data_IF_387490117775
#
_entry.id   IF_387490117775
#
_cell.length_a   1.000
_cell.length_b   1.000
_cell.length_c   1.000
_cell.angle_alpha   90.00
_cell.angle_beta   90.00
_cell.angle_gamma   90.00
#
_symmetry.space_group_name_H-M   'P 1'
#
loop_
_entity.id
_entity.type
_entity.pdbx_description
1 polymer ?
#
# COMPACT_ATOMS: atom_id res chain seq x y z
N UNK A 1 -6.45 15.18 15.56
CA UNK A 1 -6.97 13.90 14.21
C UNK A 1 -6.20 13.28 13.78
N UNK A 2 -5.61 12.23 13.91
CA UNK A 2 -4.36 11.76 12.16
C UNK A 2 -5.03 10.94 11.66
N UNK A 3 -5.76 11.26 10.84
CA UNK A 3 -6.31 10.28 9.35
C UNK A 3 -5.51 10.18 8.14
N UNK A 4 -5.42 8.63 8.11
CA UNK A 4 -4.18 8.22 7.16
C UNK A 4 -4.98 7.61 5.80
N UNK A 5 -4.68 8.03 4.40
CA UNK A 5 -4.85 7.06 3.23
C UNK A 5 -4.68 5.85 3.27
N UNK A 6 -5.73 4.99 3.68
CA UNK A 6 -5.50 3.36 3.80
C UNK A 6 -5.90 3.32 2.20
N UNK A 7 -4.33 2.48 1.53
CA UNK A 7 -4.45 1.45 0.82
C UNK A 7 -4.16 -0.28 0.86
N UNK A 8 -5.02 -0.54 1.18
CA UNK A 8 -5.42 -1.96 1.12
C UNK A 8 -5.65 -3.27 -0.39
N UNK A 9 -4.79 -4.27 0.72
CA UNK A 9 -5.47 -5.65 -0.76
C UNK A 9 -5.88 -6.52 0.69
N UNK A 10 -7.41 -7.00 0.66
CA UNK A 10 -7.63 -7.82 1.26
C UNK A 10 -7.88 -9.13 0.60
N UNK A 11 -6.91 -10.14 0.94
CA UNK A 11 -6.91 -11.62 0.20
C UNK A 11 -7.70 -12.43 1.38
N UNK A 12 -8.10 -13.81 0.73
CA UNK A 12 -8.93 -14.84 1.45
C UNK A 12 -7.66 -16.26 1.48
N UNK A 13 -6.81 -15.75 0.74
CA UNK A 13 -5.92 -16.88 1.07
C UNK A 13 -4.01 -16.59 1.36
N UNK A 14 -3.81 -16.74 1.97
CA UNK A 14 -2.53 -17.07 2.22
C UNK A 14 -1.61 -16.88 1.44
N UNK A 15 -2.00 -18.06 0.26
CA UNK A 15 -0.58 -18.14 -0.73
C UNK A 15 -0.83 -17.51 -1.59
N UNK A 16 -2.13 -16.32 -2.13
CA UNK A 16 -2.85 -15.36 -2.90
C UNK A 16 -1.56 -14.50 -2.09
N UNK A 17 -1.63 -13.98 -1.17
CA UNK A 17 -1.19 -13.13 -0.39
C UNK A 17 0.85 -12.65 -0.40
N UNK A 18 1.14 -14.13 -0.53
CA UNK A 18 2.58 -14.36 -0.71
C UNK A 18 3.01 -14.36 -2.64
N UNK A 19 2.10 -14.38 -2.80
CA UNK A 19 2.21 -13.97 -4.50
C UNK A 19 1.80 -12.80 -4.70
N UNK A 20 1.11 -12.40 -4.04
CA UNK A 20 0.79 -10.93 -4.26
C UNK A 20 2.51 -10.35 -4.04
N UNK A 21 2.92 -10.40 -3.21
CA UNK A 21 4.00 -10.02 -2.57
C UNK A 21 5.42 -9.77 -3.60
N UNK A 22 5.12 -11.28 -3.57
CA UNK A 22 6.29 -11.64 -4.80
C UNK A 22 6.56 -11.05 -6.03
N UNK A 23 5.30 -10.67 -6.44
CA UNK A 23 5.01 -9.76 -7.62
C UNK A 23 5.51 -8.61 -7.34
N UNK A 24 4.82 -7.91 -6.35
CA UNK A 24 5.36 -6.77 -5.75
C UNK A 24 6.96 -6.37 -5.60
N UNK A 25 7.68 -7.22 -5.03
CA UNK A 25 8.62 -7.32 -5.03
C UNK A 25 9.54 -7.00 -6.72
N UNK A 26 9.08 -8.11 -7.33
CA UNK A 26 9.28 -7.87 -8.76
C UNK A 26 9.27 -6.56 -9.25
N UNK A 27 8.09 -5.92 -9.16
CA UNK A 27 7.67 -3.75 -9.69
C UNK A 27 6.32 -4.74 -10.25
N UNK A 28 5.69 -5.26 -9.93
CA UNK A 28 4.37 -4.97 -10.13
C UNK A 28 3.50 -3.83 -9.76
N UNK A 29 2.26 -3.67 -10.18
CA UNK A 29 1.58 -2.40 -9.56
C UNK A 29 0.45 -3.28 -8.47
N UNK A 30 1.05 -2.65 -7.39
CA UNK A 30 -0.51 -2.65 -6.53
C UNK A 30 -1.76 -2.33 -6.62
N UNK A 31 -1.93 -1.11 -7.81
CA UNK A 31 -2.75 -1.19 -7.78
C UNK A 31 -4.09 -1.74 -8.80
N UNK A 32 -3.12 -2.58 -9.56
CA UNK A 32 -3.37 -3.20 -10.99
C UNK A 32 -3.36 -4.75 -10.00
N UNK A 33 -3.17 -5.37 -9.30
CA UNK A 33 -3.06 -6.46 -8.30
C UNK A 33 -4.35 -6.44 -7.02
N UNK A 34 -4.36 -4.83 -6.21
CA UNK A 34 -5.67 -4.55 -5.95
C UNK A 34 -7.08 -4.44 -6.69
N UNK A 35 -7.20 -4.20 -7.90
CA UNK A 35 -8.25 -4.42 -8.73
C UNK A 35 -8.62 -5.44 -8.57
N UNK A 36 -7.28 -6.70 -9.27
CA UNK A 36 -7.50 -7.93 -10.04
C UNK A 36 -7.64 -8.79 -8.53
N UNK A 37 -7.28 -8.72 -7.85
CA UNK A 37 -7.08 -9.84 -6.32
C UNK A 37 -7.80 -9.51 -5.15
N UNK A 38 -8.36 -8.20 -4.65
CA UNK A 38 -8.68 -7.41 -3.60
C UNK A 38 -10.55 -8.44 -3.48
N UNK A 39 -10.66 -8.70 -2.54
CA UNK A 39 -12.01 -9.09 -2.27
C UNK A 39 -12.49 -8.07 -1.48
N UNK A 40 -12.08 -6.89 -1.19
CA UNK A 40 -12.62 -5.69 -0.69
C UNK A 40 -13.36 -5.08 -2.28
N UNK A 41 -14.68 -4.29 -2.26
CA UNK A 41 -14.97 -3.15 -2.70
C UNK A 41 -14.59 -2.21 -3.12
N UNK A 42 -13.44 -2.03 -2.27
CA UNK A 42 -12.16 -0.78 -2.92
C UNK A 42 -11.71 -1.33 -4.01
N UNK A 43 -11.32 -2.55 -4.49
CA UNK A 43 -10.73 -3.04 -6.18
C UNK A 43 -11.37 -2.06 -6.72
N UNK A 44 -12.73 -1.26 -6.70
CA UNK A 44 -12.52 -0.39 -7.74
C UNK A 44 -12.00 1.06 -7.69
N UNK A 45 -11.33 1.48 -6.96
CA UNK A 45 -10.19 2.12 -6.48
C UNK A 45 -9.29 1.48 -6.77
N UNK A 46 -9.04 0.47 -7.18
CA UNK A 46 -7.13 0.24 -7.29
C UNK A 46 -6.51 0.03 -5.54
N UNK A 47 -7.60 -0.58 -4.30
CA UNK A 47 -7.25 -0.70 -3.45
C UNK A 47 -7.61 0.35 -2.49
N UNK A 48 -7.71 1.24 -2.89
CA UNK A 48 -8.15 2.97 -1.80
C UNK A 48 -9.32 2.21 -0.70
N UNK A 49 -8.94 2.83 0.12
CA UNK A 49 -10.10 2.71 1.26
C UNK A 49 -10.80 4.11 1.80
N UNK A 50 -10.06 4.38 1.02
CA UNK A 50 -9.97 5.98 1.58
C UNK A 50 -9.42 6.52 2.88
N UNK A 51 -9.74 7.67 3.43
CA UNK A 51 -8.97 8.11 4.82
C UNK A 51 -9.43 7.40 5.76
N UNK A 52 -9.04 6.67 7.03
CA UNK A 52 -9.17 5.99 8.18
C UNK A 52 -8.14 6.65 9.52
N UNK A 53 -8.80 6.57 10.15
CA UNK A 53 -8.17 7.19 11.79
C UNK A 53 -7.44 6.27 12.37
N UNK A 54 -5.88 6.13 12.99
CA UNK A 54 -5.55 5.46 13.05
C UNK A 54 -5.50 4.67 14.60
N UNK A 55 -6.64 5.43 14.93
CA UNK A 55 -6.99 4.81 16.47
C UNK A 55 -8.32 3.49 15.96
N UNK A 56 -8.71 3.72 14.75
CA UNK A 56 -9.92 2.92 14.38
C UNK A 56 -9.53 1.72 13.87
N UNK A 57 -8.15 1.50 13.58
CA UNK A 57 -7.42 0.73 12.83
C UNK A 57 -6.93 -0.59 13.89
N UNK A 58 -7.32 -2.09 13.13
CA UNK A 58 -7.16 -3.00 13.85
C UNK A 58 -5.80 -3.11 14.49
N UNK A 59 -5.31 -3.53 15.59
CA UNK A 59 -4.26 -3.62 16.41
C UNK A 59 -2.92 -4.16 15.00
N UNK A 60 -2.95 -5.09 14.48
CA UNK A 60 -2.22 -5.68 13.71
C UNK A 60 -1.88 -5.02 12.85
N UNK A 61 -2.62 -3.84 11.86
CA UNK A 61 -2.63 -3.04 11.10
C UNK A 61 -2.22 -1.82 11.72
N UNK A 62 -2.34 -1.26 12.90
CA UNK A 62 -2.06 -0.32 13.52
C UNK A 62 -0.37 -0.46 14.01
N UNK A 63 -0.13 -1.42 14.74
CA UNK A 63 1.47 -1.60 14.89
C UNK A 63 2.18 -2.47 13.31
N UNK A 64 2.02 -2.29 12.57
CA UNK A 64 2.80 -2.63 11.33
C UNK A 64 2.71 -1.34 10.38
N UNK A 65 1.70 -0.30 10.80
CA UNK A 65 2.20 1.23 9.70
C UNK A 65 2.96 2.47 11.35
N UNK A 66 2.77 1.75 12.45
CA UNK A 66 3.76 2.27 12.99
C UNK A 66 5.14 1.65 13.11
N UNK A 67 5.39 0.18 12.96
CA UNK A 67 6.83 0.58 12.47
C UNK A 67 7.24 0.31 10.87
N UNK A 68 6.32 0.55 9.98
CA UNK A 68 6.67 1.34 9.10
C UNK A 68 7.84 2.55 9.34
N UNK A 69 9.12 2.39 9.11
CA UNK A 69 10.24 3.60 8.79
C UNK A 69 10.13 4.48 7.72
N UNK A 70 9.63 4.07 6.52
CA UNK A 70 9.33 4.56 4.97
C UNK A 70 10.76 3.79 4.24
N UNK A 71 11.20 2.81 5.02
CA UNK A 71 12.18 1.50 4.30
C UNK A 71 11.26 0.52 2.94
N UNK A 72 9.89 0.39 3.88
CA UNK A 72 9.12 -0.29 2.89
C UNK A 72 7.70 0.46 2.33
N UNK A 73 7.79 0.32 1.32
CA UNK A 73 6.71 1.06 0.54
C UNK A 73 5.14 -0.33 0.61
N UNK A 74 5.60 -1.32 1.17
CA UNK A 74 4.24 -2.52 1.02
C UNK A 74 4.64 -3.11 2.43
N UNK A 75 3.42 -3.13 2.92
CA UNK A 75 3.39 -3.65 4.55
C UNK A 75 2.40 -4.87 4.76
N UNK A 76 2.97 -5.87 4.65
CA UNK A 76 2.11 -7.59 4.94
C UNK A 76 3.05 -8.90 4.82
N UNK A 77 2.31 -9.86 4.61
CA UNK A 77 0.88 -10.26 4.59
C UNK A 77 0.30 -9.83 6.39
N UNK A 78 -0.85 -9.19 6.98
CA UNK A 78 -1.09 -9.09 8.03
C UNK A 78 -2.46 -9.76 7.92
N UNK A 79 -2.42 -11.00 8.87
CA UNK A 79 -3.08 -11.81 9.12
C UNK A 79 -4.30 -10.93 10.17
N UNK A 80 -5.67 -11.48 9.66
CA UNK A 80 -7.13 -10.40 10.80
C UNK A 80 -7.74 -11.71 10.41
N UNK A 81 -8.56 -11.54 11.11
CA UNK A 81 -10.29 -12.39 11.39
C UNK A 81 -10.86 -12.47 9.75
N UNK A 82 -10.79 -11.33 9.14
CA UNK A 82 -11.26 -11.40 7.76
C UNK A 82 -10.17 -12.11 6.79
N UNK A 83 -9.47 -12.22 6.83
CA UNK A 83 -8.32 -12.60 5.87
C UNK A 83 -6.88 -12.34 6.11
N UNK A 84 -6.18 -11.93 4.72
CA UNK A 84 -4.55 -11.16 4.82
C UNK A 84 -5.18 -9.85 4.25
N UNK A 85 -4.47 -9.06 4.71
CA UNK A 85 -4.19 -7.58 4.37
C UNK A 85 -2.86 -7.21 3.88
N UNK A 86 -2.77 -6.65 2.75
CA UNK A 86 -1.19 -6.25 2.21
C UNK A 86 -1.79 -4.74 2.03
N UNK A 87 -1.18 -3.51 2.70
CA UNK A 87 -1.03 -2.40 3.47
C UNK A 87 0.17 -1.73 2.62
N UNK A 88 -0.32 -0.84 2.14
CA UNK A 88 1.08 0.37 1.03
C UNK A 88 1.17 1.40 2.43
N UNK A 89 2.47 1.60 2.84
CA UNK A 89 2.56 2.11 3.77
C UNK A 89 2.31 3.47 3.52
N UNK A 90 1.90 4.34 4.49
CA UNK A 90 2.04 5.89 3.80
C UNK A 90 3.01 6.91 3.75
N UNK A 91 3.05 7.36 2.88
CA UNK A 91 4.39 8.04 2.16
C UNK A 91 3.79 8.73 3.19
N UNK A 92 4.94 9.32 4.12
CA UNK A 92 5.02 10.44 4.95
C UNK A 92 4.75 11.59 4.24
N UNK A 93 4.06 12.85 4.58
CA UNK A 93 4.22 13.73 3.80
C UNK A 93 5.25 14.48 3.61
N UNK A 94 5.37 14.92 1.68
CA UNK A 94 6.59 14.71 1.60
C UNK A 94 7.19 16.34 2.38
N UNK A 95 7.94 15.99 3.49
CA UNK A 95 8.89 17.11 4.11
C UNK A 95 10.29 16.93 3.20
N UNK A 96 10.06 17.49 2.56
CA UNK A 96 11.27 17.32 1.16
C UNK A 96 10.10 16.95 -0.16
N UNK A 97 10.09 17.77 -0.54
CA UNK A 97 10.10 18.13 -2.13
C UNK A 97 11.01 18.24 -2.80
N UNK A 98 12.16 18.19 -2.37
CA UNK A 98 13.73 18.09 -3.00
C UNK A 98 13.06 17.78 -4.78
N UNK A 99 12.60 18.86 -5.30
CA UNK A 99 12.43 19.23 -6.41
C UNK A 99 13.69 18.57 -7.19
N UNK A 100 13.66 17.56 -7.83
CA UNK A 100 14.62 16.98 -8.66
C UNK A 100 14.84 17.63 -9.91
N UNK A 101 15.52 18.67 -10.08
CA UNK A 101 15.51 19.05 -11.24
C UNK A 101 15.18 18.30 -12.66
N UNK A 102 14.59 18.66 -13.95
CA UNK A 102 14.40 18.15 -14.88
C UNK A 102 15.71 19.11 -15.86
N UNK A 103 16.39 19.30 -15.86
CA UNK A 103 17.77 19.55 -17.13
C UNK A 103 17.40 18.13 -17.65
N UNK A 104 17.95 18.35 -19.00
CA UNK A 104 18.09 17.15 -20.07
C UNK A 104 17.15 16.58 -20.67
N UNK A 105 16.20 17.33 -21.54
CA UNK A 105 15.59 16.88 -22.75
C UNK A 105 16.70 17.02 -23.76
N UNK A 106 17.78 16.93 -23.58
CA UNK A 106 18.80 17.51 -24.98
C UNK A 106 18.30 16.23 -26.31
N UNK A 107 17.88 16.96 -27.46
CA UNK A 107 18.54 16.71 -28.83
C UNK A 107 17.80 15.52 -29.42
N UNK A 108 17.59 15.55 -30.45
CA UNK A 108 17.51 14.36 -31.73
C UNK A 108 16.11 14.39 -32.53
N UNK A 109 16.26 15.11 -33.72
CA UNK A 109 16.88 15.59 -34.73
C UNK A 109 16.44 16.45 -35.34
#
# INVERSE_FOLDING_TARGET
MTTVALHHILLKSPLLAQDIINELAIGASFEDLASNHSACPSKNRKGFAGQHEVDQLPEALYQALTAADGSQTYLGPIATRYGYHIVKAPVPPLSGRTRVDDPDATAAE
#
